data_IF_343384174859
#
_entry.id   IF_343384174859
#
_cell.length_a   1.000
_cell.length_b   1.000
_cell.length_c   1.000
_cell.angle_alpha   90.00
_cell.angle_beta   90.00
_cell.angle_gamma   90.00
#
_symmetry.space_group_name_H-M   'P 1'
#
loop_
_entity.id
_entity.type
_entity.pdbx_description
1 polymer ?
#
# COMPACT_ATOMS: atom_id res chain seq x y z
N UNK A 1 1.60 -9.89 -35.23
CA UNK A 1 2.33 -10.42 -34.02
C UNK A 1 2.75 -9.36 -33.65
N UNK A 2 2.26 -8.70 -31.89
CA UNK A 2 3.07 -7.10 -31.40
C UNK A 2 4.35 -6.96 -31.59
N UNK A 3 5.43 -6.49 -32.14
CA UNK A 3 6.90 -6.45 -32.17
C UNK A 3 6.92 -5.40 -30.55
N UNK A 4 7.66 -6.54 -29.49
CA UNK A 4 8.30 -6.09 -28.38
C UNK A 4 8.81 -5.07 -28.65
N UNK A 5 8.35 -3.74 -27.97
CA UNK A 5 8.63 -2.51 -27.82
C UNK A 5 10.36 -2.21 -27.32
N UNK A 6 11.52 -1.64 -27.80
CA UNK A 6 12.39 -1.30 -27.16
C UNK A 6 12.27 -0.36 -26.22
N UNK A 7 13.43 -0.25 -25.01
CA UNK A 7 13.65 1.10 -24.20
C UNK A 7 13.45 2.29 -25.19
N UNK A 8 13.70 1.97 -26.83
CA UNK A 8 14.02 3.17 -27.22
C UNK A 8 12.23 4.03 -27.86
N UNK A 9 11.45 2.83 -28.32
CA UNK A 9 10.35 2.99 -28.31
C UNK A 9 9.27 3.27 -27.68
N UNK A 10 9.78 3.06 -26.19
CA UNK A 10 9.11 3.24 -25.35
C UNK A 10 9.59 4.77 -24.28
N UNK A 11 10.51 5.64 -24.61
CA UNK A 11 10.79 6.87 -24.40
C UNK A 11 10.30 7.39 -25.32
N UNK A 12 10.58 7.17 -26.88
CA UNK A 12 9.54 7.93 -28.19
C UNK A 12 8.16 8.33 -27.70
N UNK A 13 7.91 7.30 -27.38
CA UNK A 13 6.35 7.46 -26.50
C UNK A 13 6.00 7.97 -26.07
N UNK A 14 6.84 7.86 -24.89
CA UNK A 14 6.67 9.07 -23.40
C UNK A 14 7.10 10.43 -24.04
N UNK A 15 7.61 10.63 -24.67
CA UNK A 15 8.02 11.72 -25.18
C UNK A 15 6.98 12.76 -25.90
N UNK A 16 6.74 11.79 -26.88
CA UNK A 16 5.15 11.97 -27.82
C UNK A 16 4.14 12.59 -26.98
N UNK A 17 4.10 11.66 -25.75
CA UNK A 17 3.04 12.29 -24.89
C UNK A 17 3.02 13.25 -24.02
N UNK A 18 4.16 13.62 -23.69
CA UNK A 18 4.63 14.95 -22.92
C UNK A 18 3.97 16.50 -22.85
N UNK A 19 3.01 16.34 -24.06
CA UNK A 19 2.50 18.14 -23.92
C UNK A 19 2.52 18.55 -22.80
N UNK A 20 2.93 19.57 -22.42
CA UNK A 20 2.23 19.68 -20.96
C UNK A 20 1.26 21.02 -20.95
N UNK A 21 0.29 21.33 -22.01
CA UNK A 21 -0.57 21.97 -22.06
C UNK A 21 -1.91 20.85 -21.91
N UNK A 22 -1.63 20.05 -22.81
CA UNK A 22 -2.49 18.91 -22.79
C UNK A 22 -3.13 18.10 -21.27
N UNK A 23 -1.92 17.59 -21.21
CA UNK A 23 -1.75 17.57 -19.41
C UNK A 23 -2.34 18.10 -18.70
N UNK A 24 -2.24 19.57 -18.33
CA UNK A 24 -2.44 20.47 -17.60
C UNK A 24 -3.87 20.54 -17.64
N UNK A 25 -4.58 20.35 -18.88
CA UNK A 25 -5.91 20.44 -18.84
C UNK A 25 -6.49 18.95 -18.87
N UNK A 26 -5.67 18.02 -18.90
CA UNK A 26 -6.30 16.99 -18.07
C UNK A 26 -6.71 16.75 -16.92
N UNK A 27 -5.39 17.07 -15.89
CA UNK A 27 -5.84 17.09 -14.87
C UNK A 27 -6.67 18.50 -14.50
N UNK A 28 -7.32 19.34 -14.58
CA UNK A 28 -8.16 20.23 -14.27
C UNK A 28 -9.69 19.38 -14.34
N UNK A 29 -9.26 18.97 -15.59
CA UNK A 29 -10.87 18.42 -15.84
C UNK A 29 -11.46 17.04 -15.06
N UNK A 30 -10.24 16.19 -14.07
CA UNK A 30 -10.37 15.13 -13.22
C UNK A 30 -10.36 15.61 -12.03
N UNK A 31 -9.97 16.94 -11.60
CA UNK A 31 -9.75 17.58 -10.50
C UNK A 31 -10.42 16.77 -9.11
N UNK A 32 -11.53 17.25 -9.38
CA UNK A 32 -12.82 16.98 -8.71
C UNK A 32 -12.65 15.36 -8.17
N UNK A 33 -12.48 14.29 -9.05
CA UNK A 33 -12.48 12.71 -8.79
C UNK A 33 -11.24 12.29 -7.91
N UNK A 34 -9.65 13.33 -8.53
CA UNK A 34 -8.26 12.85 -7.64
C UNK A 34 -8.92 13.76 -6.46
N UNK A 35 -9.69 14.62 -6.12
CA UNK A 35 -9.63 15.21 -4.84
C UNK A 35 -10.53 14.07 -3.86
N UNK A 36 -11.72 13.65 -4.47
CA UNK A 36 -12.54 12.63 -3.39
C UNK A 36 -11.63 11.55 -3.53
N UNK A 37 -11.37 10.77 -4.27
CA UNK A 37 -10.06 9.70 -4.45
C UNK A 37 -9.07 9.64 -3.24
N UNK A 38 -8.01 10.79 -3.39
CA UNK A 38 -7.71 11.13 -2.29
C UNK A 38 -7.47 11.02 -0.94
N UNK A 39 -9.03 12.08 -0.53
CA UNK A 39 -9.52 11.63 0.91
C UNK A 39 -9.99 10.44 0.99
N UNK A 40 -10.50 9.56 0.17
CA UNK A 40 -11.09 8.23 0.81
C UNK A 40 -9.30 7.40 1.21
N UNK A 41 -8.72 7.76 0.15
CA UNK A 41 -7.54 6.90 0.52
C UNK A 41 -6.74 7.19 1.49
N UNK A 42 -6.34 8.88 2.12
CA UNK A 42 -5.61 9.49 2.97
C UNK A 42 -6.45 8.57 4.42
N UNK A 43 -7.77 8.77 4.27
CA UNK A 43 -8.33 8.63 5.54
C UNK A 43 -8.13 7.13 5.72
N UNK A 44 -8.06 6.28 4.78
CA UNK A 44 -7.78 4.69 5.23
C UNK A 44 -6.80 4.51 5.96
N UNK A 45 -5.56 5.42 4.80
CA UNK A 45 -4.30 4.89 5.59
C UNK A 45 -3.99 5.49 6.83
N UNK A 46 -4.78 7.11 7.14
CA UNK A 46 -4.59 7.50 8.49
C UNK A 46 -5.50 6.59 9.49
N UNK A 47 -6.64 5.53 9.27
CA UNK A 47 -7.21 4.45 10.06
C UNK A 47 -5.95 3.37 10.48
N UNK A 48 -6.03 2.82 9.49
CA UNK A 48 -4.32 2.03 9.26
C UNK A 48 -3.22 1.93 10.44
N UNK A 49 -3.13 3.05 10.07
CA UNK A 49 -2.01 3.79 11.13
C UNK A 49 -2.43 3.84 13.08
N UNK A 50 -3.61 4.64 13.04
CA UNK A 50 -3.92 4.31 13.91
C UNK A 50 -4.53 3.10 14.90
N UNK A 51 -5.00 1.97 14.08
CA UNK A 51 -5.11 0.76 14.66
C UNK A 51 -3.66 -0.08 14.91
N UNK A 52 -3.09 0.27 14.55
CA UNK A 52 -1.50 -0.55 14.70
C UNK A 52 -0.78 0.39 15.63
N UNK A 53 -0.80 1.93 16.13
CA UNK A 53 0.31 2.17 16.96
C UNK A 53 -0.18 1.75 18.10
N UNK A 54 -1.24 1.65 18.89
CA UNK A 54 -1.39 1.25 20.17
C UNK A 54 -1.03 -0.49 20.31
N UNK A 55 -0.98 -1.44 19.09
CA UNK A 55 0.02 -2.71 19.07
C UNK A 55 1.33 -2.20 19.37
N UNK A 56 2.36 -0.84 18.75
CA UNK A 56 3.54 -0.89 19.09
C UNK A 56 3.91 -0.18 20.06
N UNK A 57 2.85 0.87 20.60
CA UNK A 57 3.27 1.58 22.04
C UNK A 57 3.27 0.54 23.31
N UNK A 58 2.40 -1.03 23.10
CA UNK A 58 2.51 -1.77 24.14
C UNK A 58 3.44 -2.41 23.92
N UNK A 59 4.45 -2.77 22.47
CA UNK A 59 5.94 -3.49 22.78
C UNK A 59 6.12 -2.58 22.58
N UNK A 60 6.66 -1.33 23.15
CA UNK A 60 7.60 -0.34 23.34
C UNK A 60 8.27 -0.32 22.35
N UNK A 61 7.63 -0.15 21.00
CA UNK A 61 8.42 -0.14 19.35
C UNK A 61 8.55 1.49 19.01
N UNK A 62 9.63 1.97 19.13
CA UNK A 62 10.33 3.28 18.94
C UNK A 62 11.24 3.58 17.98
N UNK A 63 11.40 4.68 17.30
CA UNK A 63 12.39 5.27 16.75
C UNK A 63 11.85 4.36 14.89
N UNK A 64 12.99 4.69 14.08
CA UNK A 64 12.94 3.73 12.67
C UNK A 64 12.64 2.51 12.41
N UNK A 65 12.26 1.67 13.56
CA UNK A 65 11.70 0.54 13.80
C UNK A 65 9.94 0.86 13.35
N UNK A 66 9.42 1.35 14.22
CA UNK A 66 8.12 2.21 14.40
C UNK A 66 7.93 2.20 12.70
N UNK A 67 8.53 2.69 12.18
CA UNK A 67 8.36 3.06 10.02
C UNK A 67 8.56 1.81 9.61
N UNK A 68 9.07 0.86 9.78
CA UNK A 68 8.68 -0.59 9.03
C UNK A 68 7.87 -1.39 9.49
N UNK A 69 7.01 -1.76 10.35
CA UNK A 69 5.93 -1.78 11.29
C UNK A 69 4.73 -1.42 10.31
N UNK A 70 4.57 0.09 10.93
CA UNK A 70 3.95 0.83 9.60
C UNK A 70 3.65 0.57 8.24
N UNK A 71 4.73 0.50 7.66
CA UNK A 71 4.78 -0.28 5.98
C UNK A 71 4.83 -1.77 6.19
N UNK A 72 4.70 -2.17 6.37
CA UNK A 72 4.22 -3.47 6.50
C UNK A 72 2.63 -3.82 6.80
N UNK A 73 1.92 -3.01 8.09
CA UNK A 73 0.20 -2.93 7.80
C UNK A 73 0.07 -2.03 6.76
N UNK A 74 0.41 -0.85 6.03
CA UNK A 74 0.08 -0.46 4.42
C UNK A 74 0.10 -1.22 3.62
N UNK A 75 0.98 -2.30 3.29
CA UNK A 75 1.69 -2.97 2.31
C UNK A 75 0.31 -4.38 2.67
N UNK A 76 0.26 -4.32 3.65
CA UNK A 76 -0.99 -5.82 4.20
C UNK A 76 -1.95 -5.24 3.77
N UNK A 77 -2.49 -3.96 4.20
CA UNK A 77 -3.88 -3.39 3.51
C UNK A 77 -3.84 -3.32 2.28
N UNK A 78 -3.01 -2.96 1.46
CA UNK A 78 -2.94 -2.90 -0.32
C UNK A 78 -3.59 -4.03 -0.46
N UNK A 79 -2.78 -5.06 -0.16
CA UNK A 79 -3.35 -6.43 -0.88
C UNK A 79 -4.70 -6.83 -0.06
N UNK A 80 -4.94 -6.37 1.22
CA UNK A 80 -6.41 -7.66 1.34
C UNK A 80 -7.77 -6.53 1.36
N UNK A 81 -7.26 -5.38 0.96
CA UNK A 81 -8.51 -4.86 0.74
C UNK A 81 -8.98 -4.47 -0.68
N UNK A 82 -8.11 -5.77 -1.50
CA UNK A 82 -8.42 -6.06 -3.09
C UNK A 82 -8.75 -7.43 -3.53
N UNK A 83 -7.85 -8.49 -2.32
CA UNK A 83 -8.04 -9.67 -2.06
C UNK A 83 -8.63 -10.25 -1.06
N UNK A 84 -9.69 -11.28 -1.46
CA UNK A 84 -9.99 -11.84 -0.09
C UNK A 84 -10.04 -13.39 0.02
N UNK A 85 -10.33 -13.66 1.27
CA UNK A 85 -10.78 -14.67 1.54
C UNK A 85 -8.91 -15.42 1.56
N UNK A 86 -8.77 -16.84 0.60
CA UNK A 86 -7.62 -17.73 1.10
C UNK A 86 -6.55 -17.31 0.34
N UNK A 87 -6.75 -15.92 -0.68
CA UNK A 87 -5.69 -15.31 -1.31
C UNK A 87 -5.17 -14.42 0.20
N UNK A 88 -5.79 -13.48 0.37
CA UNK A 88 -5.63 -12.46 1.41
C UNK A 88 -4.39 -13.09 2.43
N UNK A 89 -4.98 -14.71 3.04
CA UNK A 89 -4.52 -15.45 4.03
C UNK A 89 -2.87 -15.05 3.31
N UNK A 90 -2.69 -16.24 2.22
CA UNK A 90 -1.60 -16.60 1.81
C UNK A 90 -0.47 -15.17 1.91
N UNK A 91 -1.16 -13.83 1.09
CA UNK A 91 -0.56 -12.88 1.31
C UNK A 91 0.15 -11.85 2.51
N UNK A 92 -0.78 -12.34 2.98
CA UNK A 92 -0.68 -11.84 4.60
C UNK A 92 0.63 -13.14 5.13
N UNK A 93 0.82 -13.90 4.97
CA UNK A 93 1.98 -14.94 5.42
C UNK A 93 2.98 -14.57 4.59
N UNK A 94 3.33 -14.65 3.30
CA UNK A 94 4.39 -13.75 2.62
C UNK A 94 4.99 -12.49 3.10
N UNK A 95 4.13 -11.81 3.33
CA UNK A 95 4.00 -10.48 3.82
C UNK A 95 5.05 -10.53 5.13
N UNK A 96 4.59 -11.03 5.85
CA UNK A 96 5.05 -11.81 7.41
C UNK A 96 6.71 -12.25 7.24
N UNK A 97 6.57 -13.08 6.58
CA UNK A 97 7.98 -13.69 6.19
C UNK A 97 8.95 -12.67 5.55
N UNK A 98 8.57 -11.94 4.58
CA UNK A 98 9.39 -11.03 4.15
C UNK A 98 9.86 -9.55 5.00
N UNK A 99 8.76 -9.59 5.45
CA UNK A 99 9.33 -8.36 6.84
C UNK A 99 10.39 -9.04 8.12
N UNK A 100 9.92 -10.08 8.73
CA UNK A 100 10.48 -11.30 9.06
C UNK A 100 11.85 -11.25 8.88
N UNK A 101 11.84 -11.89 8.06
CA UNK A 101 12.98 -12.08 7.10
C UNK A 101 14.18 -10.67 6.95
N UNK A 102 13.89 -9.85 5.67
CA UNK A 102 14.55 -8.69 5.32
C UNK A 102 14.70 -7.72 6.50
N UNK A 103 13.79 -7.56 7.79
CA UNK A 103 13.75 -6.37 8.48
C UNK A 103 13.97 -6.85 9.96
N UNK A 104 14.15 -7.91 10.27
CA UNK A 104 14.00 -8.21 11.44
C UNK A 104 13.07 -8.44 12.49
N UNK A 105 11.63 -7.87 11.84
CA UNK A 105 10.64 -7.18 12.27
C UNK A 105 9.99 -9.19 12.98
N UNK A 106 9.50 -8.57 14.73
CA UNK A 106 9.29 -9.62 15.38
C UNK A 106 7.97 -10.28 14.64
N UNK A 107 7.65 -11.85 14.34
CA UNK A 107 6.24 -12.17 14.13
C UNK A 107 5.09 -12.08 14.62
N UNK A 108 5.43 -12.00 16.13
CA UNK A 108 4.53 -12.01 16.87
C UNK A 108 3.59 -10.49 16.63
N UNK A 109 4.39 -9.63 16.73
CA UNK A 109 4.05 -7.87 16.35
C UNK A 109 3.22 -8.21 15.41
N UNK A 110 4.12 -8.99 14.03
CA UNK A 110 3.25 -8.84 12.29
C UNK A 110 2.19 -9.44 12.82
N UNK A 111 1.75 -10.97 13.15
CA UNK A 111 0.73 -11.66 13.55
C UNK A 111 -0.73 -10.75 14.10
N UNK A 112 -0.04 -10.27 15.08
CA UNK A 112 -0.96 -9.01 16.07
C UNK A 112 -1.97 -7.72 14.79
N UNK A 113 -0.60 -7.26 14.09
CA UNK A 113 -1.32 -6.51 13.39
C UNK A 113 -2.12 -7.09 11.91
N UNK A 114 -2.09 -8.49 11.78
CA UNK A 114 -2.54 -8.49 10.50
C UNK A 114 -3.70 -8.86 10.83
N UNK A 115 -3.78 -9.73 12.08
CA UNK A 115 -5.46 -9.82 12.78
C UNK A 115 -6.27 -8.11 12.68
N UNK A 116 -5.84 -7.20 13.13
CA UNK A 116 -6.46 -6.20 13.70
C UNK A 116 -6.72 -5.58 12.07
N UNK A 117 -5.58 -5.40 11.37
CA UNK A 117 -6.02 -4.92 9.77
C UNK A 117 -7.14 -5.83 9.38
N UNK A 118 -6.88 -6.82 9.50
CA UNK A 118 -7.31 -7.90 8.61
C UNK A 118 -8.89 -8.14 8.54
N UNK A 119 -8.84 -7.85 10.07
CA UNK A 119 -10.09 -7.69 10.51
C UNK A 119 -11.48 -6.53 10.55
N UNK A 120 -10.58 -4.91 10.00
CA UNK A 120 -10.81 -3.84 9.72
C UNK A 120 -11.37 -4.45 8.10
N UNK A 121 -10.50 -4.90 7.61
CA UNK A 121 -10.79 -4.90 6.18
C UNK A 121 -12.00 -6.22 5.61
N UNK A 122 -12.03 -7.22 6.30
CA UNK A 122 -13.05 -8.18 5.97
C UNK A 122 -14.36 -8.30 7.07
N UNK A 123 -14.77 -6.89 7.20
CA UNK A 123 -16.26 -7.07 7.58
C UNK A 123 -16.88 -8.53 7.13
N UNK A 124 -17.31 -9.57 8.42
CA UNK A 124 -17.87 -10.57 8.86
C UNK A 124 -19.20 -9.95 7.87
#
# INVERSE_FOLDING_TARGET
>A
MPIYRSGIDMFKKYQAKYNPTVIGTRFTDVQNVALERAQAGLNAVATVRELVRPILDGYGISGGLRGTYLAFALKLWKHVARQKEDVAKVTANGLAEYFSTAYGCSTDILNEIIQVVCGWVIQY
#
